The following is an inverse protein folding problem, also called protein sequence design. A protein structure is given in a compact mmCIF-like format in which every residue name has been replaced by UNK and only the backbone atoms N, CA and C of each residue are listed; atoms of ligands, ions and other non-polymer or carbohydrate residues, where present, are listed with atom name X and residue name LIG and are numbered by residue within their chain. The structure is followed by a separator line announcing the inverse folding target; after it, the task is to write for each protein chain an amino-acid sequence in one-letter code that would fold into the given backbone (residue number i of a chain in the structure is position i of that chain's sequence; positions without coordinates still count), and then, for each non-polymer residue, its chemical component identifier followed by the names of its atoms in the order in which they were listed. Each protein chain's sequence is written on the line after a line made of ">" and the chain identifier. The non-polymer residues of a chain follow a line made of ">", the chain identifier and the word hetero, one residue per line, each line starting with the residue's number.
data_IF_501184194527
#
_entry.id   IF_501184194527
#
_cell.length_a   1.000
_cell.length_b   1.000
_cell.length_c   1.000
_cell.angle_alpha   90.00
_cell.angle_beta   90.00
_cell.angle_gamma   90.00
#
_symmetry.space_group_name_H-M   'P 1'
#
loop_
_entity.id
_entity.type
_entity.pdbx_description
1 polymer ?
#
# COMPACT_ATOMS: atom_id res chain seq x y z
N UNK A 1 -2.31 6.83 12.75
CA UNK A 1 -2.41 5.16 12.23
C UNK A 1 -2.28 5.70 10.54
N UNK A 2 -2.70 6.19 10.01
CA UNK A 2 -2.36 6.69 8.64
C UNK A 2 -1.18 7.23 8.44
N UNK A 3 -0.35 7.88 9.23
CA UNK A 3 0.50 9.04 9.49
C UNK A 3 1.76 7.66 9.30
N UNK A 4 1.91 7.18 10.52
CA UNK A 4 2.98 5.79 10.77
C UNK A 4 2.85 4.90 9.30
N UNK A 5 1.66 4.68 8.83
CA UNK A 5 1.68 3.75 7.89
C UNK A 5 2.60 4.34 6.19
N UNK A 6 2.32 5.50 6.10
CA UNK A 6 2.74 6.70 5.53
C UNK A 6 4.15 6.82 5.71
N UNK A 7 4.85 7.09 6.88
CA UNK A 7 6.44 7.29 6.70
C UNK A 7 7.04 5.98 6.87
N UNK A 8 6.36 4.92 7.24
CA UNK A 8 7.12 3.72 6.73
C UNK A 8 6.88 3.30 5.47
N UNK A 9 6.20 3.05 4.62
CA UNK A 9 6.31 3.14 2.89
C UNK A 9 7.66 4.24 2.71
N UNK A 10 7.55 5.06 3.13
CA UNK A 10 8.43 6.29 2.54
C UNK A 10 9.84 5.82 2.78
N UNK A 11 10.28 5.40 4.42
CA UNK A 11 11.60 5.35 4.85
C UNK A 11 12.03 3.56 4.57
N UNK A 12 10.92 3.07 4.72
CA UNK A 12 10.90 1.72 4.44
C UNK A 12 10.91 1.06 2.99
N UNK A 13 10.69 1.52 2.06
CA UNK A 13 10.47 1.36 0.64
C UNK A 13 11.07 2.06 -0.40
N UNK A 14 10.09 3.52 -0.19
CA UNK A 14 10.26 4.01 -1.44
C UNK A 14 12.19 4.26 -1.22
N UNK A 15 12.45 5.08 -0.27
CA UNK A 15 13.77 4.94 -0.12
C UNK A 15 14.93 4.25 -0.30
N UNK A 16 13.68 2.89 -0.61
CA UNK A 16 15.28 1.66 -0.35
C UNK A 16 14.87 1.08 -1.70
N UNK A 17 13.79 1.07 -2.16
CA UNK A 17 13.63 0.08 -3.51
C UNK A 17 13.26 1.39 -4.73
N UNK A 18 13.39 2.66 -4.61
CA UNK A 18 12.80 3.81 -5.36
C UNK A 18 11.68 4.08 -5.46
N UNK A 19 11.29 5.27 -6.36
CA UNK A 19 9.80 5.25 -6.29
C UNK A 19 8.75 4.38 -7.32
N UNK A 20 7.75 4.40 -6.99
CA UNK A 20 6.99 3.53 -7.04
C UNK A 20 5.98 4.16 -8.53
N UNK A 21 5.79 3.90 -9.81
CA UNK A 21 4.59 4.44 -10.64
C UNK A 21 3.23 4.21 -10.08
N UNK A 22 3.19 3.22 -9.43
CA UNK A 22 2.12 3.18 -8.96
C UNK A 22 1.51 2.03 -7.43
N UNK A 23 0.85 2.41 -6.80
CA UNK A 23 0.51 1.65 -5.52
C UNK A 23 -0.92 0.27 -5.84
N UNK A 24 -0.48 -0.24 -5.63
CA UNK A 24 -2.23 -1.32 -5.22
C UNK A 24 -2.80 -1.50 -4.27
N UNK A 25 -3.34 -0.93 -3.71
CA UNK A 25 -4.17 -1.16 -2.23
C UNK A 25 -5.59 -1.61 -2.30
N UNK A 26 -5.83 -2.79 -1.24
CA UNK A 26 -7.49 -2.49 -0.75
C UNK A 26 -7.96 -1.39 -0.40
N UNK A 27 -9.17 -1.39 -0.39
CA UNK A 27 -10.80 -0.56 0.37
C UNK A 27 -10.17 -0.37 1.53
N UNK A 28 -9.31 -0.40 2.23
CA UNK A 28 -8.74 -0.23 3.69
C UNK A 28 -9.21 0.76 4.48
N UNK A 29 -9.82 1.55 5.13
CA UNK A 29 -9.78 2.76 5.44
C UNK A 29 -8.33 3.44 5.67
N UNK A 30 -7.02 2.87 6.08
CA UNK A 30 -5.96 3.38 6.28
C UNK A 30 -5.19 3.41 5.01
N UNK A 31 -5.51 3.86 3.54
CA UNK A 31 -5.11 3.54 2.39
C UNK A 31 -6.33 4.18 1.67
N UNK A 32 -7.48 4.55 2.20
CA UNK A 32 -8.15 5.61 1.71
C UNK A 32 -8.00 7.32 2.39
N UNK A 33 -7.36 7.08 3.50
CA UNK A 33 -7.42 8.37 4.42
C UNK A 33 -6.95 9.16 3.78
N UNK A 34 -7.18 11.04 3.62
CA UNK A 34 -6.63 11.85 3.61
C UNK A 34 -5.36 12.16 3.26
N UNK A 35 -4.80 11.65 4.53
CA UNK A 35 -3.17 11.72 4.46
C UNK A 35 -2.59 10.87 3.42
N UNK A 36 -3.00 9.41 3.30
CA UNK A 36 -2.30 8.44 2.25
C UNK A 36 -2.67 9.26 0.89
N UNK A 37 -3.41 9.80 0.49
CA UNK A 37 -4.52 10.65 -0.78
C UNK A 37 -3.17 12.16 -1.12
N UNK A 38 -2.76 12.34 0.12
CA UNK A 38 -1.89 13.75 -0.22
C UNK A 38 -0.32 12.98 -0.18
N UNK A 39 -0.02 12.65 0.55
CA UNK A 39 1.35 11.77 0.65
C UNK A 39 1.61 11.54 -0.97
N UNK A 40 0.86 10.37 -1.32
CA UNK A 40 0.99 9.97 -2.26
C UNK A 40 0.66 11.34 -3.78
N UNK A 41 -0.01 12.00 -4.10
CA UNK A 41 -0.25 12.98 -4.54
C UNK A 41 1.27 14.01 -4.38
N UNK A 42 1.96 14.33 -3.46
CA UNK A 42 2.90 15.12 -3.18
C UNK A 42 3.98 13.86 -3.96
N UNK A 43 4.03 12.54 -3.92
CA UNK A 43 5.25 11.92 -4.37
C UNK A 43 4.32 11.55 -6.02
N UNK A 44 3.39 11.92 -6.49
CA UNK A 44 2.94 11.60 -8.65
C UNK A 44 2.68 10.16 -8.42
N UNK A 45 2.36 9.74 -7.52
CA UNK A 45 2.19 7.87 -7.34
C UNK A 45 0.47 8.00 -8.30
N UNK A 46 0.49 6.68 -9.21
CA UNK A 46 -0.53 6.21 -9.50
C UNK A 46 -1.29 5.33 -8.32
N UNK A 47 -2.75 5.14 -8.25
CA UNK A 47 -3.40 4.58 -7.22
C UNK A 47 -3.99 3.66 -7.62
N UNK A 48 -3.97 2.61 -7.69
CA UNK A 48 -4.88 1.61 -8.60
C UNK A 48 -5.90 0.96 -6.98
N UNK A 49 -7.14 0.53 -6.91
CA UNK A 49 -7.81 -0.01 -5.68
C UNK A 49 -8.47 -1.56 -6.39
N UNK A 50 -8.00 -2.32 -5.25
CA UNK A 50 -8.86 -3.54 -5.56
C UNK A 50 -10.35 -3.32 -5.88
N UNK A 51 -10.79 -4.22 -6.84
CA UNK A 51 -12.04 -4.23 -6.48
C UNK A 51 -13.00 -4.51 -5.49
N UNK A 52 -13.60 -4.49 -4.08
CA UNK A 52 -14.59 -4.97 -3.18
C UNK A 52 -14.57 -6.39 -3.55
N UNK A 53 -14.27 -7.12 -2.33
CA UNK A 53 -14.55 -8.50 -2.80
C UNK A 53 -13.78 -9.65 -3.97
N UNK A 54 -12.88 -8.81 -4.44
CA UNK A 54 -12.18 -9.78 -5.43
C UNK A 54 -10.64 -9.76 -4.98
N UNK A 55 -10.69 -11.11 -4.05
CA UNK A 55 -9.03 -11.05 -3.69
C UNK A 55 -8.39 -11.58 -4.90
N UNK A 56 -8.69 -12.13 -5.61
CA UNK A 56 -7.55 -12.42 -6.96
C UNK A 56 -6.66 -11.27 -6.74
N UNK A 57 -7.33 -10.25 -7.54
CA UNK A 57 -6.44 -8.85 -7.40
C UNK A 57 -5.00 -9.13 -6.91
N UNK A 58 -5.29 -9.20 -5.24
CA UNK A 58 -4.33 -8.95 -4.04
C UNK A 58 -3.41 -10.21 -4.09
N UNK A 59 -2.35 -10.09 -4.82
CA UNK A 59 -1.40 -10.97 -4.82
C UNK A 59 -0.45 -10.84 -3.24
N UNK A 60 -0.62 -9.98 -2.19
CA UNK A 60 -0.11 -9.59 -1.19
C UNK A 60 -0.80 -10.41 0.24
N UNK A 61 -1.78 -11.05 -0.73
CA UNK A 61 -2.71 -12.07 0.51
C UNK A 61 -2.14 -13.36 0.55
N UNK A 62 -1.78 -13.96 -1.11
CA UNK A 62 -1.01 -15.09 -1.20
C UNK A 62 0.46 -14.75 -0.22
N UNK A 63 1.17 -13.41 -0.59
CA UNK A 63 2.62 -13.96 0.13
C UNK A 63 2.60 -13.98 2.17
N UNK A 64 1.20 -12.52 2.32
CA UNK A 64 1.08 -13.15 4.02
C UNK A 64 0.59 -14.15 4.41
N UNK A 65 -0.25 -14.99 3.68
CA UNK A 65 0.18 -16.28 4.05
C UNK A 65 0.85 -17.08 4.38
N UNK A 66 2.21 -16.96 3.47
CA UNK A 66 2.95 -17.41 3.06
C UNK A 66 3.71 -17.11 4.42
N UNK A 67 4.16 -16.15 4.40
CA UNK A 67 4.73 -15.71 5.90
C UNK A 67 4.18 -15.64 6.96
N UNK A 68 2.89 -15.92 7.33
CA UNK A 68 2.18 -16.41 8.35
C UNK A 68 2.74 -17.82 9.19
N UNK A 69 2.73 -19.00 7.70
CA UNK A 69 3.45 -20.04 8.27
C UNK A 69 4.70 -20.35 8.50
N UNK A 70 5.74 -19.19 8.23
CA UNK A 70 6.58 -19.26 8.66
C UNK A 70 7.36 -18.58 10.06
N UNK A 71 6.46 -17.90 10.46
CA UNK A 71 6.24 -17.23 11.99
C UNK A 71 5.53 -18.10 12.59
#
# INVERSE_FOLDING_TARGET
>A
MADVIANVNIDEVFCRYGMPTFILSNNGPKFIADLFTETRKALCIRRKLTAAYHAQTNMTERVNRTLKLQI
#
